data_IF_855088981435
#
_entry.id   IF_855088981435
#
_cell.length_a   1.000
_cell.length_b   1.000
_cell.length_c   1.000
_cell.angle_alpha   90.00
_cell.angle_beta   90.00
_cell.angle_gamma   90.00
#
_symmetry.space_group_name_H-M   'P 1'
#
loop_
_entity.id
_entity.type
_entity.pdbx_description
1 polymer ?
#
# COMPACT_ATOMS: atom_id res chain seq x y z
N UNK A 1 5.32 -22.79 -5.53
CA UNK A 1 6.02 -23.01 -5.66
C UNK A 1 6.91 -21.60 -5.45
N UNK A 2 7.86 -21.62 -3.95
CA UNK A 2 8.36 -20.86 -3.03
C UNK A 2 9.46 -20.08 -3.89
N UNK A 3 9.53 -19.22 -4.83
CA UNK A 3 10.41 -18.25 -5.27
C UNK A 3 11.86 -18.21 -3.92
N UNK A 4 12.57 -18.72 -4.38
CA UNK A 4 13.88 -18.92 -3.67
C UNK A 4 14.80 -17.36 -3.24
N UNK A 5 14.65 -16.96 -1.99
CA UNK A 5 15.37 -15.70 -1.54
C UNK A 5 15.96 -15.26 -2.26
N UNK A 6 16.27 -13.81 -2.86
CA UNK A 6 17.87 -13.62 -3.23
C UNK A 6 18.54 -12.82 -2.72
N UNK A 7 19.72 -13.70 -2.06
CA UNK A 7 20.31 -13.11 -1.35
C UNK A 7 21.34 -12.28 -1.56
N UNK A 8 21.53 -10.57 -0.93
CA UNK A 8 21.97 -9.85 -1.24
C UNK A 8 23.78 -9.73 -0.16
N UNK A 9 24.78 -10.03 -1.02
CA UNK A 9 25.64 -9.88 -0.22
C UNK A 9 26.48 -8.96 -0.13
N UNK A 10 27.18 -8.07 0.80
CA UNK A 10 27.31 -6.76 0.64
C UNK A 10 28.83 -6.47 0.12
N UNK A 11 28.93 -6.26 -0.67
CA UNK A 11 30.59 -5.44 -1.61
C UNK A 11 31.10 -4.41 -0.40
N UNK A 12 32.21 -4.98 -0.10
CA UNK A 12 33.06 -3.65 0.44
C UNK A 12 33.26 -2.38 -0.81
N UNK A 13 32.77 -1.26 -0.72
CA UNK A 13 33.08 -0.43 -1.33
C UNK A 13 34.06 0.62 -0.75
N UNK A 14 35.19 1.02 -1.28
CA UNK A 14 35.96 2.16 -0.48
C UNK A 14 35.90 3.56 -0.70
N UNK A 15 34.85 4.49 0.30
CA UNK A 15 35.05 5.94 -0.24
C UNK A 15 35.87 7.06 0.95
N UNK A 16 36.56 8.13 0.44
CA UNK A 16 37.53 8.47 1.03
C UNK A 16 38.58 7.80 2.32
N UNK A 17 38.88 6.21 2.62
CA UNK A 17 39.35 5.52 3.05
C UNK A 17 38.50 4.90 4.09
N UNK A 18 37.40 5.07 3.97
CA UNK A 18 36.64 4.02 4.38
C UNK A 18 35.50 2.95 3.54
N UNK A 19 35.97 1.91 4.15
CA UNK A 19 34.82 0.71 3.63
C UNK A 19 33.44 0.92 4.46
N UNK A 20 32.99 1.00 2.76
CA UNK A 20 31.59 1.20 3.05
C UNK A 20 30.77 -0.62 2.23
N UNK A 21 29.77 -0.95 2.93
CA UNK A 21 29.49 -1.99 2.75
C UNK A 21 28.28 -1.80 1.17
N UNK A 22 28.18 -2.49 0.35
CA UNK A 22 27.09 -1.77 -1.02
C UNK A 22 26.79 -2.87 -0.95
N UNK A 23 25.17 -2.95 -1.11
CA UNK A 23 24.52 -4.22 -1.68
C UNK A 23 23.67 -3.24 -3.09
N UNK A 24 23.60 -4.46 -3.89
CA UNK A 24 23.04 -4.34 -5.56
C UNK A 24 21.59 -5.00 -5.70
N UNK A 25 20.65 -4.37 -6.03
CA UNK A 25 19.44 -4.79 -6.04
C UNK A 25 18.93 -4.18 -7.68
N UNK A 26 18.10 -4.72 -8.54
CA UNK A 26 17.31 -4.16 -9.64
C UNK A 26 16.37 -2.97 -9.16
N UNK A 27 15.54 -3.31 -8.25
CA UNK A 27 15.09 -2.02 -7.69
C UNK A 27 15.05 -2.15 -6.20
N UNK A 28 15.50 -0.79 -5.69
CA UNK A 28 15.25 -0.09 -4.60
C UNK A 28 13.95 0.51 -4.14
N UNK A 29 13.22 0.18 -3.54
CA UNK A 29 12.11 0.85 -2.96
C UNK A 29 12.57 1.37 -1.22
N UNK A 30 12.54 2.80 -0.89
CA UNK A 30 12.57 3.47 -0.04
C UNK A 30 11.64 4.04 0.41
N UNK A 31 11.33 3.06 1.53
CA UNK A 31 9.92 3.36 2.34
C UNK A 31 8.97 2.55 2.73
N UNK A 32 8.53 2.38 3.89
CA UNK A 32 8.07 1.17 4.14
C UNK A 32 6.40 1.66 4.78
N UNK A 33 6.31 2.73 4.16
CA UNK A 33 4.54 2.98 4.19
C UNK A 33 3.89 2.59 2.95
N UNK A 34 2.10 2.62 2.92
CA UNK A 34 1.36 2.12 1.99
C UNK A 34 1.73 2.55 0.66
N UNK A 35 2.24 3.47 0.33
CA UNK A 35 2.95 3.59 -1.10
C UNK A 35 4.09 2.75 -1.63
N UNK A 36 4.94 2.33 -0.50
CA UNK A 36 6.29 2.04 -1.06
C UNK A 36 5.79 -0.02 -1.02
N UNK A 37 4.98 -0.05 -0.01
CA UNK A 37 4.40 -1.63 -0.20
C UNK A 37 3.58 -1.92 -1.75
N UNK A 38 3.11 -0.82 -2.04
CA UNK A 38 2.28 -1.12 -3.14
C UNK A 38 2.92 -1.30 -4.63
N UNK A 39 4.14 -0.53 -4.79
CA UNK A 39 4.86 -0.43 -5.14
C UNK A 39 6.10 -1.44 -5.58
N UNK A 40 6.56 -2.03 -4.71
CA UNK A 40 6.81 -3.54 -3.78
C UNK A 40 5.87 -4.36 -4.71
N UNK A 41 5.18 -5.13 -4.00
CA UNK A 41 4.02 -5.93 -4.45
C UNK A 41 2.87 -5.93 -5.72
N UNK A 42 3.27 -4.89 -6.30
CA UNK A 42 3.05 -4.81 -7.72
C UNK A 42 3.86 -5.07 -8.75
N UNK A 43 5.33 -4.78 -8.42
CA UNK A 43 6.72 -5.24 -9.21
C UNK A 43 6.63 -6.44 -8.98
N UNK A 44 6.45 -7.36 -7.65
CA UNK A 44 6.16 -8.29 -8.01
C UNK A 44 5.45 -9.27 -9.00
N UNK A 45 4.09 -8.96 -8.35
CA UNK A 45 3.22 -9.29 -9.37
C UNK A 45 3.41 -9.57 -11.08
N UNK A 46 4.34 -8.42 -11.57
CA UNK A 46 4.88 -8.00 -12.75
C UNK A 46 6.10 -8.99 -13.10
N UNK A 47 6.51 -9.52 -12.30
CA UNK A 47 7.56 -10.35 -12.06
C UNK A 47 8.90 -9.97 -11.83
N UNK A 48 8.83 -9.08 -11.28
CA UNK A 48 10.26 -8.99 -10.88
C UNK A 48 10.88 -9.15 -9.31
N UNK A 49 11.58 -9.64 -9.65
CA UNK A 49 11.93 -10.84 -8.11
C UNK A 49 12.89 -10.25 -7.31
N UNK A 50 13.88 -9.21 -8.11
CA UNK A 50 15.45 -8.58 -6.74
C UNK A 50 14.43 -6.84 -6.64
N UNK A 51 13.84 -7.05 -5.28
CA UNK A 51 13.58 -5.75 -4.66
C UNK A 51 14.06 -5.91 -3.55
N UNK A 52 14.40 -4.51 -3.27
CA UNK A 52 15.16 -4.12 -2.15
C UNK A 52 14.26 -3.04 -1.29
N UNK A 53 13.39 -3.69 0.22
CA UNK A 53 12.93 -2.37 0.66
C UNK A 53 13.73 -1.75 1.61
N UNK A 54 13.99 -0.44 1.34
CA UNK A 54 14.69 0.38 3.11
C UNK A 54 14.00 1.36 3.88
N UNK A 55 14.22 1.09 4.83
CA UNK A 55 13.60 2.08 5.77
C UNK A 55 14.50 2.13 7.11
N UNK A 56 14.32 3.06 7.91
CA UNK A 56 15.13 3.62 9.20
C UNK A 56 14.77 2.21 10.06
N UNK A 57 13.38 1.70 10.01
CA UNK A 57 13.11 0.29 11.33
C UNK A 57 12.30 -0.35 10.33
N UNK A 58 12.22 -1.75 10.79
CA UNK A 58 11.03 -2.48 10.69
C UNK A 58 9.79 -1.85 11.30
N UNK A 59 8.67 -1.78 10.60
CA UNK A 59 7.68 -1.15 10.89
C UNK A 59 7.25 0.54 10.90
N UNK A 60 8.73 0.75 10.09
CA UNK A 60 8.61 2.41 9.86
C UNK A 60 7.23 2.61 8.88
N UNK A 61 7.16 4.04 8.87
CA UNK A 61 6.41 4.79 8.03
C UNK A 61 5.12 4.93 8.61
N UNK A 62 4.34 6.30 8.18
CA UNK A 62 3.16 6.86 8.31
C UNK A 62 1.80 5.73 8.54
N UNK A 63 2.09 5.02 7.51
CA UNK A 63 0.94 4.51 7.50
C UNK A 63 0.70 3.18 8.41
N UNK A 64 1.61 2.86 8.81
CA UNK A 64 1.37 2.09 10.46
C UNK A 64 1.23 2.66 11.83
N UNK A 65 2.02 3.90 11.41
CA UNK A 65 2.56 4.88 12.82
C UNK A 65 1.47 5.91 13.33
N UNK A 66 0.77 6.50 12.54
CA UNK A 66 -0.12 7.73 12.13
C UNK A 66 -1.49 7.21 12.63
N UNK A 67 -1.88 6.30 13.15
CA UNK A 67 -3.51 5.92 12.77
C UNK A 67 -4.32 6.40 14.13
N UNK A 68 -5.75 6.69 13.47
CA UNK A 68 -6.64 7.43 14.69
C UNK A 68 -7.45 5.78 15.24
N UNK A 69 -8.12 6.08 16.10
CA UNK A 69 -8.83 5.54 17.07
C UNK A 69 -10.18 4.73 15.77
N UNK A 70 -10.09 5.57 14.93
CA UNK A 70 -11.16 5.00 13.19
C UNK A 70 -10.82 4.60 11.97
N UNK A 71 -9.61 3.81 12.28
CA UNK A 71 -8.88 3.11 11.41
C UNK A 71 -9.68 2.79 9.97
N UNK A 72 -10.32 3.39 9.39
CA UNK A 72 -11.56 2.54 8.25
C UNK A 72 -10.97 2.95 6.63
N UNK A 73 -11.11 1.61 6.14
CA UNK A 73 -10.88 2.00 4.67
C UNK A 73 -12.00 2.80 4.26
N UNK A 74 -11.87 4.32 3.21
CA UNK A 74 -13.06 4.66 2.75
C UNK A 74 -12.89 4.27 1.43
N UNK A 75 -14.12 3.70 1.04
CA UNK A 75 -14.12 3.14 -0.53
C UNK A 75 -15.93 3.11 -0.65
N UNK A 76 -16.02 2.71 -2.29
CA UNK A 76 -17.30 2.98 -3.11
C UNK A 76 -18.01 1.15 -2.22
N UNK A 77 -18.95 1.42 -1.86
CA UNK A 77 -20.22 0.11 -1.20
C UNK A 77 -19.85 -0.70 -2.70
N UNK A 78 -19.91 -2.03 -2.14
CA UNK A 78 -19.47 -3.53 -2.44
C UNK A 78 -21.17 -4.03 -2.92
N UNK A 79 -21.89 -3.81 -2.14
CA UNK A 79 -23.56 -4.10 -2.43
C UNK A 79 -24.29 -2.90 -2.38
N UNK A 80 -25.51 -2.81 -3.35
CA UNK A 80 -26.41 -2.50 -3.22
C UNK A 80 -27.34 -1.88 -2.05
N UNK A 81 -27.32 -1.00 -1.51
CA UNK A 81 -28.28 0.17 -0.22
C UNK A 81 -28.44 1.20 -0.20
N UNK A 82 -27.27 1.76 -1.08
CA UNK A 82 -27.10 2.93 -0.87
C UNK A 82 -26.47 3.25 -1.96
N UNK A 83 -27.10 4.45 -2.61
CA UNK A 83 -26.72 5.05 -3.85
C UNK A 83 -25.45 5.68 -3.55
N UNK A 84 -24.52 4.97 -4.39
CA UNK A 84 -22.84 5.60 -4.58
C UNK A 84 -22.38 5.66 -5.87
N UNK A 85 -21.47 6.42 -6.54
CA UNK A 85 -20.79 6.33 -7.47
C UNK A 85 -19.02 7.22 -7.59
N UNK A 86 -18.63 7.02 -8.33
CA UNK A 86 -17.18 7.20 -8.41
C UNK A 86 -17.00 9.10 -8.31
N UNK A 87 -17.84 9.51 -9.18
CA UNK A 87 -17.59 10.84 -9.37
C UNK A 87 -18.37 11.91 -7.65
N UNK A 88 -19.26 11.19 -7.24
CA UNK A 88 -19.84 11.21 -5.88
C UNK A 88 -18.53 11.02 -4.26
N UNK A 89 -18.08 10.26 -5.04
CA UNK A 89 -16.77 10.06 -3.81
C UNK A 89 -15.76 10.89 -4.53
N UNK A 90 -15.29 10.90 -5.48
CA UNK A 90 -14.15 11.88 -6.22
C UNK A 90 -15.01 13.29 -5.39
N UNK A 91 -15.93 14.01 -5.80
CA UNK A 91 -16.24 15.17 -5.22
C UNK A 91 -16.15 15.48 -3.97
N UNK A 92 -16.79 14.67 -2.86
CA UNK A 92 -16.64 14.57 -1.82
C UNK A 92 -15.16 15.08 -1.13
N UNK A 93 -14.03 13.73 -1.59
CA UNK A 93 -12.55 13.72 -1.52
C UNK A 93 -11.89 15.34 -1.94
N UNK A 94 -12.54 15.70 -3.09
CA UNK A 94 -12.21 17.38 -3.42
C UNK A 94 -12.06 18.29 -2.68
N UNK A 95 -13.72 18.23 -1.84
CA UNK A 95 -14.35 19.20 -1.39
C UNK A 95 -13.99 19.21 0.10
N UNK A 96 -12.61 18.62 0.83
CA UNK A 96 -11.62 18.20 1.53
C UNK A 96 -10.99 19.64 1.22
N UNK A 97 -10.64 19.84 0.48
CA UNK A 97 -9.69 21.01 0.22
C UNK A 97 -7.99 20.45 0.08
N UNK A 98 -7.42 19.31 0.29
CA UNK A 98 -6.47 18.88 0.71
C UNK A 98 -6.01 18.03 -0.56
N UNK A 99 -7.00 17.98 -1.34
CA UNK A 99 -6.76 16.85 -2.74
C UNK A 99 -6.44 17.49 -4.32
N UNK A 100 -6.17 16.64 -5.26
CA UNK A 100 -6.12 17.06 -6.08
C UNK A 100 -7.33 16.18 -7.03
N UNK A 101 -8.29 17.04 -7.99
CA UNK A 101 -9.18 16.23 -8.67
C UNK A 101 -9.21 15.14 -8.87
N UNK A 102 -7.77 14.97 -9.97
CA UNK A 102 -7.42 13.47 -10.79
C UNK A 102 -7.44 12.63 -9.45
N UNK A 103 -6.23 12.86 -8.85
CA UNK A 103 -6.29 12.08 -7.67
C UNK A 103 -7.52 11.58 -6.82
N UNK A 104 -8.57 12.84 -6.93
CA UNK A 104 -9.83 12.07 -5.98
C UNK A 104 -10.52 10.91 -7.11
N UNK A 105 -10.53 11.31 -8.24
CA UNK A 105 -11.17 10.51 -9.10
C UNK A 105 -10.65 8.82 -9.17
N UNK A 106 -9.17 8.98 -9.57
CA UNK A 106 -8.61 7.66 -9.38
C UNK A 106 -8.81 6.69 -8.49
N UNK A 107 -8.62 7.32 -7.11
CA UNK A 107 -8.75 7.23 -5.85
C UNK A 107 -10.06 6.35 -5.47
N UNK A 108 -11.26 6.90 -6.16
CA UNK A 108 -12.77 7.04 -5.91
C UNK A 108 -12.73 5.27 -6.65
N UNK A 109 -12.13 5.78 -7.90
CA UNK A 109 -12.38 4.31 -9.43
C UNK A 109 -11.51 3.36 -8.52
N UNK A 110 -10.60 3.37 -7.74
CA UNK A 110 -10.24 2.43 -7.60
C UNK A 110 -10.07 1.41 -6.41
N UNK A 111 -11.07 2.72 -5.59
CA UNK A 111 -11.53 2.50 -3.93
C UNK A 111 -11.58 0.98 -3.77
N UNK A 112 -12.84 0.26 -4.22
CA UNK A 112 -13.33 -1.35 -3.99
C UNK A 112 -12.39 -2.17 -4.50
N UNK A 113 -10.92 -1.85 -5.94
CA UNK A 113 -10.25 -2.96 -5.94
C UNK A 113 -9.29 -2.84 -4.96
N UNK A 114 -8.66 -1.92 -4.81
CA UNK A 114 -8.10 -1.95 -3.40
C UNK A 114 -8.09 -2.27 -2.13
N UNK A 115 -9.03 -1.96 -1.65
CA UNK A 115 -9.87 -2.93 -0.64
C UNK A 115 -9.57 -4.38 -0.52
N UNK A 116 -10.39 -5.04 -1.92
CA UNK A 116 -10.70 -5.96 -2.18
C UNK A 116 -8.59 -6.60 -2.10
N UNK A 117 -8.05 -6.48 -2.98
CA UNK A 117 -6.52 -6.62 -2.75
C UNK A 117 -5.97 -6.22 -0.98
N UNK A 118 -6.31 -5.57 -0.54
CA UNK A 118 -5.96 -5.72 0.80
C UNK A 118 -6.23 -7.15 1.62
N UNK A 119 -7.52 -7.24 1.02
CA UNK A 119 -8.60 -8.43 2.16
C UNK A 119 -7.64 -9.64 1.12
N UNK A 120 -7.30 -10.11 -0.11
CA UNK A 120 -6.39 -11.21 -0.76
C UNK A 120 -5.45 -11.24 0.24
N UNK A 121 -4.50 -10.29 0.95
CA UNK A 121 -3.23 -9.83 1.67
C UNK A 121 -3.62 -10.54 2.44
N UNK A 122 -4.80 -10.59 3.28
CA UNK A 122 -5.20 -11.01 4.64
C UNK A 122 -5.23 -9.69 5.83
N UNK A 123 -5.38 -8.96 5.51
CA UNK A 123 -6.12 -8.32 6.16
C UNK A 123 -7.40 -8.25 6.78
N UNK A 124 -7.37 -8.53 8.30
CA UNK A 124 -8.56 -8.77 8.84
C UNK A 124 -9.70 -7.74 9.10
N UNK A 125 -10.39 -7.15 7.87
CA UNK A 125 -11.47 -6.62 8.15
C UNK A 125 -12.45 -7.17 9.00
N UNK A 126 -13.75 -6.46 9.58
CA UNK A 126 -14.17 -7.21 10.29
C UNK A 126 -15.77 -7.56 9.29
N UNK A 127 -15.96 -8.64 9.93
CA UNK A 127 -17.31 -9.02 9.37
C UNK A 127 -18.32 -9.80 10.13
N UNK A 128 -19.34 -9.56 10.16
CA UNK A 128 -20.68 -10.31 10.51
C UNK A 128 -20.94 -11.69 10.60
N UNK A 129 -21.75 -12.67 11.08
CA UNK A 129 -21.81 -13.70 11.30
C UNK A 129 -22.05 -14.50 9.63
N UNK A 130 -22.31 -13.51 8.83
CA UNK A 130 -23.11 -13.95 7.10
C UNK A 130 -21.35 -13.63 6.46
N UNK A 131 -20.32 -13.35 6.82
CA UNK A 131 -19.61 -12.92 6.01
C UNK A 131 -19.27 -11.65 5.34
N UNK A 132 -20.50 -10.56 5.92
CA UNK A 132 -20.54 -9.58 5.21
C UNK A 132 -19.84 -8.54 5.74
N UNK A 133 -18.88 -7.62 4.94
CA UNK A 133 -17.73 -6.41 6.14
C UNK A 133 -18.88 -5.43 6.43
N UNK A 134 -18.68 -5.33 7.82
CA UNK A 134 -18.80 -4.18 8.79
C UNK A 134 -18.49 -2.57 8.21
N UNK A 135 -18.90 -1.92 7.61
CA UNK A 135 -19.05 -0.51 7.27
C UNK A 135 -19.90 0.15 8.15
N UNK A 136 -19.22 1.77 8.14
CA UNK A 136 -19.73 2.86 8.94
C UNK A 136 -20.26 3.54 7.89
N UNK A 137 -21.69 3.92 8.07
CA UNK A 137 -22.08 5.15 7.20
C UNK A 137 -21.60 6.98 7.58
#
# INVERSE_FOLDING_TARGET
>A
MSTPAIHHEPIPFEIDGLAVPVVTANTVVVGTGSAGYCAADRLHDLGQSDIVMVADKIGAGASRNAGSDKQTYYKLTLSGGDDDSVHEMANTLFAGGAMDGDNALAEAALSARGFLHLVDLGVPFPQNRYGEFIGYK
#
